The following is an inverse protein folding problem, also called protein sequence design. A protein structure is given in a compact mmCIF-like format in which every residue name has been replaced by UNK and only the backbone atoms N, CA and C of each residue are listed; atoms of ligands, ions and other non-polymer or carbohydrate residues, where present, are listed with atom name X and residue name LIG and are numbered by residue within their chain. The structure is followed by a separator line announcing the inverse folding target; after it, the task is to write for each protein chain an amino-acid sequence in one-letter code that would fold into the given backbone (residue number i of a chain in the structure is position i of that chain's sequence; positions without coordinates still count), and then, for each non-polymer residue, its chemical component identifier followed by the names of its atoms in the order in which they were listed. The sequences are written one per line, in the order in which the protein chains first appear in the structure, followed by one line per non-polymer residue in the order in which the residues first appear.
data_IF_771165147018
#
_entry.id   IF_771165147018
#
_cell.length_a   1.000
_cell.length_b   1.000
_cell.length_c   1.000
_cell.angle_alpha   90.00
_cell.angle_beta   90.00
_cell.angle_gamma   90.00
#
_symmetry.space_group_name_H-M   'P 1'
#
loop_
_entity.id
_entity.type
_entity.pdbx_description
1 polymer ?
#
# COMPACT_ATOMS: atom_id res chain seq x y z
N UNK A 1 17.14 -2.81 -12.08
CA UNK A 1 16.20 -3.89 -11.77
C UNK A 1 15.38 -4.45 -12.76
N UNK A 2 15.63 -4.69 -13.80
CA UNK A 2 14.35 -5.39 -14.89
C UNK A 2 13.47 -6.64 -13.83
N UNK A 3 12.07 -6.05 -14.43
CA UNK A 3 11.51 -7.42 -14.23
C UNK A 3 10.54 -7.31 -15.47
N UNK A 4 10.62 -8.82 -15.47
CA UNK A 4 10.14 -9.32 -17.04
C UNK A 4 8.66 -9.31 -17.11
N UNK A 5 7.67 -9.33 -17.49
CA UNK A 5 5.68 -9.60 -17.59
C UNK A 5 5.81 -10.72 -18.09
N UNK A 6 5.20 -11.92 -16.91
CA UNK A 6 4.67 -12.91 -16.89
C UNK A 6 3.55 -12.62 -17.74
N UNK A 7 3.13 -13.05 -18.53
CA UNK A 7 1.79 -13.78 -19.21
C UNK A 7 0.72 -13.23 -18.87
N UNK A 8 -0.31 -12.99 -19.72
CA UNK A 8 -1.67 -12.72 -19.70
C UNK A 8 -2.37 -13.94 -19.85
N UNK A 9 -3.22 -14.53 -18.78
CA UNK A 9 -4.27 -15.76 -18.86
C UNK A 9 -5.00 -15.69 -20.10
N UNK A 10 -5.33 -16.87 -21.10
CA UNK A 10 -5.47 -16.42 -22.20
C UNK A 10 -7.09 -16.25 -22.00
N UNK A 11 -7.85 -14.52 -22.12
CA UNK A 11 -9.30 -14.10 -22.48
C UNK A 11 -9.73 -15.23 -23.74
N UNK A 12 -10.66 -16.27 -23.27
CA UNK A 12 -11.26 -16.90 -24.22
C UNK A 12 -12.50 -15.98 -24.56
N UNK A 13 -12.64 -15.42 -25.62
CA UNK A 13 -13.43 -15.18 -26.38
C UNK A 13 -14.51 -16.09 -26.72
N UNK A 14 -15.59 -15.44 -26.31
CA UNK A 14 -16.82 -16.49 -26.68
C UNK A 14 -17.61 -16.36 -28.02
N UNK A 15 -16.90 -16.42 -29.30
CA UNK A 15 -17.28 -16.49 -30.42
C UNK A 15 -16.13 -17.53 -31.58
N UNK A 16 -15.88 -18.85 -30.92
CA UNK A 16 -15.49 -19.73 -31.81
C UNK A 16 -15.63 -20.79 -31.98
N UNK A 17 -17.27 -20.83 -32.12
CA UNK A 17 -18.10 -22.60 -32.22
C UNK A 17 -18.78 -22.01 -33.88
N UNK A 18 -17.95 -21.46 -34.66
CA UNK A 18 -18.58 -21.52 -36.13
C UNK A 18 -17.98 -22.59 -36.93
N UNK A 19 -18.98 -23.14 -36.92
CA UNK A 19 -19.42 -24.56 -38.29
C UNK A 19 -19.10 -24.39 -38.89
N UNK A 20 -17.90 -25.02 -39.67
CA UNK A 20 -17.56 -25.20 -41.57
C UNK A 20 -16.95 -26.05 -41.51
N UNK A 21 -17.92 -27.95 -42.20
CA UNK A 21 -17.56 -28.40 -42.65
C UNK A 21 -17.08 -27.90 -43.99
N UNK A 22 -15.80 -28.57 -44.80
CA UNK A 22 -15.76 -28.25 -46.11
C UNK A 22 -15.01 -29.56 -46.70
N UNK A 23 -15.74 -29.78 -47.86
CA UNK A 23 -16.30 -31.28 -48.50
C UNK A 23 -15.01 -31.54 -49.16
N UNK A 24 -14.70 -33.00 -48.72
CA UNK A 24 -14.04 -34.01 -50.16
C UNK A 24 -15.69 -35.10 -50.53
N UNK A 25 -15.28 -35.32 -51.84
CA UNK A 25 -16.48 -36.21 -52.77
C UNK A 25 -16.08 -37.22 -52.68
N UNK A 26 -17.04 -38.11 -52.80
CA UNK A 26 -17.96 -39.41 -53.33
C UNK A 26 -16.60 -40.60 -53.73
N UNK A 27 -16.75 -41.88 -53.27
CA UNK A 27 -17.04 -42.99 -53.92
C UNK A 27 -16.85 -44.03 -52.75
N UNK A 28 -18.01 -44.90 -53.40
CA UNK A 28 -18.13 -46.63 -52.95
C UNK A 28 -18.21 -47.21 -51.82
N UNK A 29 -19.06 -47.03 -51.50
CA UNK A 29 -20.00 -48.77 -50.98
C UNK A 29 -20.73 -49.00 -50.00
N UNK A 30 -21.37 -49.91 -50.11
CA UNK A 30 -22.55 -49.89 -49.05
C UNK A 30 -22.22 -50.41 -47.56
N UNK A 31 -23.14 -49.04 -47.25
CA UNK A 31 -23.19 -49.64 -45.54
C UNK A 31 -24.30 -48.42 -45.15
N UNK A 32 -25.57 -48.93 -45.19
CA UNK A 32 -26.42 -48.46 -44.21
C UNK A 32 -26.21 -48.52 -42.84
N UNK A 33 -24.77 -47.83 -42.70
CA UNK A 33 -24.21 -47.64 -41.13
C UNK A 33 -23.94 -46.24 -41.00
N UNK A 34 -25.36 -45.35 -40.98
CA UNK A 34 -25.77 -43.92 -41.25
C UNK A 34 -24.93 -43.79 -39.33
N UNK A 35 -24.42 -42.54 -39.20
CA UNK A 35 -23.98 -41.91 -38.54
C UNK A 35 -24.83 -42.21 -37.05
N UNK A 36 -25.97 -41.48 -37.52
CA UNK A 36 -27.35 -41.67 -36.48
C UNK A 36 -27.37 -43.72 -35.55
N UNK A 37 -26.91 -44.60 -36.95
CA UNK A 37 -26.93 -45.98 -36.10
C UNK A 37 -25.66 -46.31 -35.18
N UNK A 38 -24.85 -45.46 -35.69
CA UNK A 38 -23.30 -45.43 -34.87
C UNK A 38 -24.01 -45.01 -33.33
N UNK A 39 -24.48 -43.87 -33.47
CA UNK A 39 -24.29 -42.92 -32.14
C UNK A 39 -25.87 -43.62 -31.28
N UNK A 40 -26.48 -43.68 -31.95
CA UNK A 40 -27.40 -44.64 -31.49
C UNK A 40 -27.95 -46.14 -31.81
N UNK A 41 -27.35 -46.96 -31.38
CA UNK A 41 -27.59 -48.43 -31.86
C UNK A 41 -28.90 -48.92 -31.43
N UNK A 42 -29.38 -48.63 -30.52
CA UNK A 42 -30.97 -48.79 -30.05
C UNK A 42 -31.75 -48.35 -31.47
N UNK A 43 -31.26 -47.91 -31.92
CA UNK A 43 -31.98 -47.62 -33.30
C UNK A 43 -32.54 -49.07 -34.51
N UNK A 44 -31.10 -49.37 -34.39
CA UNK A 44 -31.23 -50.74 -35.33
C UNK A 44 -32.16 -52.36 -35.16
N UNK A 45 -32.74 -51.94 -33.92
CA UNK A 45 -33.52 -53.01 -33.73
C UNK A 45 -34.65 -52.48 -33.49
N UNK A 46 -35.22 -51.37 -34.13
CA UNK A 46 -36.75 -50.93 -34.41
C UNK A 46 -36.79 -51.05 -35.93
N UNK A 47 -38.35 -51.81 -36.13
CA UNK A 47 -38.71 -52.20 -37.24
C UNK A 47 -38.71 -51.27 -38.42
N UNK A 48 -38.68 -51.49 -39.84
CA UNK A 48 -38.86 -50.35 -40.18
C UNK A 48 -40.01 -49.49 -40.50
N UNK A 49 -41.08 -50.31 -40.83
CA UNK A 49 -42.07 -49.38 -40.60
C UNK A 49 -42.56 -48.33 -39.02
N UNK A 50 -41.91 -48.35 -38.32
CA UNK A 50 -41.42 -47.65 -36.50
C UNK A 50 -40.71 -46.40 -37.25
N UNK A 51 -39.86 -46.77 -37.93
CA UNK A 51 -39.16 -45.29 -38.26
C UNK A 51 -39.25 -44.48 -39.58
N UNK A 52 -40.48 -45.13 -40.66
CA UNK A 52 -41.14 -44.49 -41.36
C UNK A 52 -42.60 -43.42 -40.60
N UNK A 53 -42.60 -44.44 -39.64
CA UNK A 53 -44.04 -43.51 -38.65
C UNK A 53 -43.05 -42.18 -38.05
N UNK A 54 -42.02 -42.62 -37.38
CA UNK A 54 -41.16 -41.89 -36.59
C UNK A 54 -40.71 -40.52 -37.71
N UNK A 55 -40.85 -40.58 -39.07
CA UNK A 55 -40.47 -39.63 -39.66
C UNK A 55 -41.57 -38.76 -40.54
N UNK A 56 -42.85 -39.20 -40.21
CA UNK A 56 -44.50 -38.94 -40.40
C UNK A 56 -45.02 -38.18 -39.40
N UNK A 57 -44.81 -38.50 -38.10
CA UNK A 57 -45.28 -37.59 -36.79
C UNK A 57 -44.57 -37.73 -36.04
N UNK A 58 -43.90 -35.64 -36.02
CA UNK A 58 -43.03 -35.23 -34.72
C UNK A 58 -43.40 -35.83 -33.70
N UNK A 59 -44.60 -35.92 -33.09
CA UNK A 59 -44.81 -36.22 -31.71
C UNK A 59 -44.39 -37.37 -31.34
N UNK A 60 -45.04 -38.79 -32.44
CA UNK A 60 -44.38 -40.09 -31.80
C UNK A 60 -42.35 -40.17 -31.96
N UNK A 61 -42.19 -39.29 -33.19
CA UNK A 61 -40.68 -38.95 -32.90
C UNK A 61 -40.20 -38.86 -31.69
N UNK A 62 -40.64 -37.45 -30.61
CA UNK A 62 -40.31 -37.16 -29.75
C UNK A 62 -40.48 -38.25 -28.98
N UNK A 63 -41.67 -38.49 -28.36
CA UNK A 63 -41.46 -39.82 -27.36
C UNK A 63 -40.38 -40.63 -27.44
N UNK A 64 -40.69 -41.36 -28.93
CA UNK A 64 -39.44 -42.33 -29.18
C UNK A 64 -37.89 -41.80 -28.47
N UNK A 65 -37.93 -40.91 -29.01
CA UNK A 65 -36.50 -39.74 -28.52
C UNK A 65 -36.05 -39.66 -27.05
N UNK A 66 -37.23 -39.18 -26.35
CA UNK A 66 -37.33 -39.18 -25.16
C UNK A 66 -37.34 -40.66 -24.11
N UNK A 67 -37.29 -41.79 -24.88
CA UNK A 67 -37.73 -42.98 -24.17
C UNK A 67 -36.27 -44.00 -24.78
N UNK A 68 -35.22 -43.57 -25.77
CA UNK A 68 -34.22 -43.82 -25.61
C UNK A 68 -32.82 -43.86 -24.71
N UNK A 69 -32.25 -45.03 -24.11
CA UNK A 69 -31.92 -44.66 -23.04
C UNK A 69 -30.36 -43.95 -23.13
N UNK A 70 -29.76 -43.59 -24.18
CA UNK A 70 -28.50 -42.71 -24.27
C UNK A 70 -29.36 -41.22 -23.65
N UNK A 71 -30.45 -41.04 -24.55
CA UNK A 71 -30.68 -39.74 -24.78
C UNK A 71 -31.34 -39.02 -23.48
N UNK A 72 -32.52 -40.28 -22.79
CA UNK A 72 -32.29 -39.96 -21.34
C UNK A 72 -31.41 -39.70 -20.16
N UNK A 73 -30.10 -40.13 -20.52
CA UNK A 73 -28.86 -39.95 -19.80
C UNK A 73 -28.02 -38.82 -19.72
N UNK A 74 -27.84 -38.37 -21.09
CA UNK A 74 -27.63 -37.11 -21.70
C UNK A 74 -28.65 -35.91 -20.98
N UNK A 75 -29.83 -36.27 -20.75
CA UNK A 75 -30.51 -35.39 -20.47
C UNK A 75 -30.47 -35.42 -18.90
N UNK A 76 -30.78 -36.40 -18.17
CA UNK A 76 -30.14 -36.22 -16.56
C UNK A 76 -29.04 -35.51 -16.79
N UNK A 77 -27.93 -35.80 -17.24
CA UNK A 77 -26.64 -34.88 -17.32
C UNK A 77 -26.89 -33.54 -17.40
N UNK A 78 -27.45 -33.23 -18.26
CA UNK A 78 -27.45 -31.60 -18.46
C UNK A 78 -28.22 -31.15 -17.50
N UNK A 79 -29.69 -32.12 -17.12
CA UNK A 79 -30.17 -31.34 -15.83
C UNK A 79 -29.31 -30.88 -14.65
N UNK A 80 -28.61 -32.01 -14.32
CA UNK A 80 -27.55 -32.11 -13.14
C UNK A 80 -26.55 -31.00 -13.47
N UNK A 81 -26.10 -30.49 -14.80
CA UNK A 81 -25.05 -29.24 -15.16
C UNK A 81 -25.78 -27.99 -14.90
N UNK A 82 -26.81 -28.15 -15.28
CA UNK A 82 -28.05 -27.03 -15.21
C UNK A 82 -28.28 -26.73 -13.74
N UNK A 83 -28.35 -27.55 -12.93
CA UNK A 83 -28.49 -27.67 -11.02
C UNK A 83 -27.18 -26.69 -10.98
N UNK A 84 -25.82 -27.93 -11.05
CA UNK A 84 -24.41 -27.59 -10.78
C UNK A 84 -24.32 -25.74 -11.34
N UNK A 85 -23.90 -25.36 -11.88
CA UNK A 85 -24.11 -24.33 -12.56
C UNK A 85 -25.11 -22.92 -11.95
N UNK A 86 -26.32 -23.72 -11.81
CA UNK A 86 -27.03 -22.36 -10.86
C UNK A 86 -26.52 -22.54 -9.81
N UNK A 87 -26.42 -23.85 -9.21
CA UNK A 87 -25.63 -23.24 -7.47
C UNK A 87 -24.61 -22.52 -7.48
N UNK A 88 -23.81 -22.72 -8.60
CA UNK A 88 -22.73 -21.63 -8.23
C UNK A 88 -22.65 -20.05 -8.50
N UNK A 89 -23.59 -20.06 -9.75
CA UNK A 89 -24.03 -19.00 -9.78
C UNK A 89 -24.56 -18.21 -8.43
N UNK A 90 -25.84 -19.09 -7.92
CA UNK A 90 -25.87 -18.93 -6.75
C UNK A 90 -24.85 -18.13 -5.74
N UNK A 91 -23.91 -19.09 -5.37
CA UNK A 91 -22.78 -18.95 -4.59
C UNK A 91 -22.16 -17.77 -5.09
N UNK A 92 -21.86 -17.76 -5.96
CA UNK A 92 -21.18 -16.44 -6.48
C UNK A 92 -21.68 -14.92 -6.16
N UNK A 93 -23.18 -14.77 -6.34
CA UNK A 93 -23.75 -13.64 -6.46
C UNK A 93 -24.07 -13.45 -4.58
N UNK A 94 -23.65 -14.68 -3.92
CA UNK A 94 -23.85 -14.24 -2.96
C UNK A 94 -22.60 -14.12 -2.23
N UNK A 95 -21.46 -14.17 -2.04
CA UNK A 95 -20.08 -14.04 -2.51
C UNK A 95 -19.93 -12.36 -2.79
N UNK A 96 -20.57 -11.95 -3.71
CA UNK A 96 -20.53 -10.63 -4.54
C UNK A 96 -20.59 -9.15 -3.17
N UNK A 97 -21.43 -9.42 -2.21
CA UNK A 97 -21.35 -7.93 -1.34
C UNK A 97 -20.09 -8.42 -0.18
N UNK A 98 -20.29 -9.28 0.17
CA UNK A 98 -18.76 -9.50 0.94
C UNK A 98 -17.40 -9.34 -0.14
N UNK A 99 -17.32 -9.61 -1.26
CA UNK A 99 -16.00 -8.96 -2.23
C UNK A 99 -16.13 -7.67 -1.99
N UNK A 100 -16.86 -7.10 -2.15
CA UNK A 100 -17.09 -5.57 -2.15
C UNK A 100 -16.70 -5.07 -1.47
N UNK A 101 -17.64 -5.20 0.25
CA UNK A 101 -16.94 -4.81 1.17
C UNK A 101 -15.44 -4.82 1.67
N UNK A 102 -15.22 -6.02 1.38
CA UNK A 102 -13.27 -6.56 1.16
C UNK A 102 -12.61 -5.43 0.93
N UNK A 103 -13.34 -5.25 -0.66
CA UNK A 103 -12.44 -4.48 -1.39
C UNK A 103 -12.39 -3.03 -0.88
N UNK A 104 -13.67 -2.48 -0.85
CA UNK A 104 -13.84 -1.11 0.03
C UNK A 104 -12.46 -1.20 1.47
N UNK A 105 -12.80 -1.95 2.12
CA UNK A 105 -12.28 -1.81 3.97
C UNK A 105 -10.65 -1.71 3.23
N UNK A 106 -10.34 -2.78 1.77
CA UNK A 106 -8.37 -2.98 1.75
C UNK A 106 -7.91 -1.60 0.96
N UNK A 107 -8.99 -0.95 0.13
CA UNK A 107 -8.92 0.13 -0.39
C UNK A 107 -8.81 1.66 0.73
N UNK A 108 -9.64 1.38 1.44
CA UNK A 108 -10.10 2.85 2.75
C UNK A 108 -8.30 2.37 3.68
N UNK A 109 -8.07 0.90 3.75
CA UNK A 109 -6.87 0.93 4.79
C UNK A 109 -5.57 1.38 3.87
N UNK A 110 -5.73 1.07 2.10
CA UNK A 110 -4.02 1.43 1.85
C UNK A 110 -4.02 3.17 1.14
N UNK A 111 -5.49 3.66 1.29
CA UNK A 111 -5.33 5.21 1.42
C UNK A 111 -4.92 5.61 2.73
N UNK A 112 -5.27 5.42 4.12
CA UNK A 112 -4.94 5.82 5.03
C UNK A 112 -3.37 5.35 5.48
N UNK A 113 -3.13 4.10 5.06
CA UNK A 113 -1.59 4.19 5.00
C UNK A 113 -0.63 4.74 4.09
N UNK A 114 -1.31 5.41 2.86
CA UNK A 114 -0.26 6.16 1.92
C UNK A 114 -0.58 7.48 2.01
N UNK A 115 -1.40 7.70 3.42
CA UNK A 115 -1.65 9.33 3.57
C UNK A 115 -0.79 9.36 5.02
N UNK A 116 -0.58 8.55 6.13
CA UNK A 116 0.68 8.41 6.84
C UNK A 116 2.02 8.47 6.27
N UNK A 117 2.06 7.33 5.06
CA UNK A 117 3.42 7.58 4.70
C UNK A 117 4.01 9.11 3.81
N UNK A 118 2.67 9.88 3.57
CA UNK A 118 2.87 11.28 3.21
C UNK A 118 3.06 12.12 4.27
N UNK A 119 2.59 12.32 5.34
CA UNK A 119 2.41 12.27 6.23
C UNK A 119 4.32 12.45 7.14
N UNK A 120 4.62 11.02 7.45
CA UNK A 120 5.68 10.80 7.20
C UNK A 120 7.12 11.17 6.68
N UNK A 121 6.98 11.78 5.50
CA UNK A 121 7.83 12.11 4.40
C UNK A 121 7.99 13.73 4.58
N UNK A 122 6.82 14.64 5.17
CA UNK A 122 6.96 15.63 5.60
C UNK A 122 7.54 16.00 7.06
N UNK A 123 7.36 15.08 8.04
CA UNK A 123 8.17 15.10 9.55
C UNK A 123 9.73 14.68 9.32
N UNK A 124 9.81 13.98 8.76
CA UNK A 124 11.37 13.58 7.58
C UNK A 124 12.04 14.81 7.34
N UNK A 125 11.16 15.36 6.61
CA UNK A 125 11.65 16.65 6.23
C UNK A 125 12.34 17.62 7.00
N UNK A 126 10.92 17.97 7.54
CA UNK A 126 11.69 18.91 9.28
C UNK A 126 12.68 18.23 9.68
N UNK A 127 12.35 16.85 10.37
CA UNK A 127 13.88 16.76 11.05
C UNK A 127 14.84 16.29 10.23
N UNK A 128 15.12 16.39 8.97
CA UNK A 128 16.15 16.18 8.37
C UNK A 128 16.91 18.04 8.19
N UNK A 129 15.52 18.71 7.65
CA UNK A 129 16.08 19.95 7.81
C UNK A 129 16.58 20.77 9.37
N UNK A 130 16.36 20.18 10.35
CA UNK A 130 16.88 20.40 11.67
C UNK A 130 18.28 19.91 11.56
N UNK A 131 18.13 18.86 11.36
CA UNK A 131 19.39 17.77 11.08
C UNK A 131 20.66 18.63 10.45
N UNK A 132 19.99 19.28 9.04
CA UNK A 132 21.22 19.64 7.93
C UNK A 132 21.35 20.99 7.87
N UNK A 133 20.85 21.51 8.34
CA UNK A 133 21.41 22.97 8.94
C UNK A 133 22.30 23.19 9.77
N UNK A 134 22.89 21.74 10.39
CA UNK A 134 24.24 21.88 11.02
C UNK A 134 25.43 20.79 10.41
N UNK A 135 24.41 19.82 9.66
CA UNK A 135 25.19 19.02 8.77
C UNK A 135 25.82 19.67 7.67
N UNK A 136 26.20 20.91 7.39
CA UNK A 136 26.77 21.61 6.14
C UNK A 136 27.94 20.70 6.10
N UNK A 137 28.51 20.15 6.67
CA UNK A 137 30.04 20.31 6.47
C UNK A 137 30.73 18.88 6.40
N UNK A 138 29.54 17.76 6.81
CA UNK A 138 30.46 16.55 6.64
C UNK A 138 28.84 15.38 6.22
N UNK A 139 29.14 14.97 4.61
CA UNK A 139 28.13 14.31 3.96
C UNK A 139 28.74 12.59 4.26
N UNK A 140 29.24 12.52 5.02
CA UNK A 140 29.96 10.75 5.29
C UNK A 140 29.02 10.42 6.35
N UNK A 141 28.65 10.64 7.48
CA UNK A 141 28.44 10.17 8.47
C UNK A 141 26.35 9.45 8.09
N UNK A 142 25.77 10.08 7.28
CA UNK A 142 24.53 9.50 6.90
C UNK A 142 24.17 8.07 6.90
N UNK A 143 25.50 7.13 6.23
CA UNK A 143 25.10 6.00 6.08
C UNK A 143 25.02 4.65 6.93
N UNK A 144 25.10 4.60 7.98
CA UNK A 144 25.55 4.24 9.31
C UNK A 144 24.27 4.30 10.88
N UNK A 145 23.60 5.46 10.79
CA UNK A 145 22.53 4.57 11.40
C UNK A 145 21.84 6.46 12.10
N UNK A 146 19.85 5.56 11.83
CA UNK A 146 19.27 7.30 11.56
C UNK A 146 18.95 7.56 12.97
N UNK A 147 19.16 6.43 13.78
CA UNK A 147 18.27 6.67 15.19
C UNK A 147 19.25 7.18 16.55
N UNK A 148 20.73 7.28 16.29
CA UNK A 148 21.73 7.40 17.02
C UNK A 148 21.94 9.42 17.22
N UNK A 149 21.31 10.36 16.12
CA UNK A 149 21.91 11.37 15.52
C UNK A 149 21.03 12.75 16.54
N UNK A 150 20.64 12.04 17.53
CA UNK A 150 20.56 13.51 18.79
C UNK A 150 22.02 13.50 19.16
N UNK A 151 22.77 13.84 18.21
CA UNK A 151 24.17 14.22 17.94
C UNK A 151 24.39 15.10 19.07
N UNK A 152 25.90 14.85 19.69
CA UNK A 152 26.01 15.33 20.79
C UNK A 152 26.62 17.33 20.36
N UNK A 153 26.90 17.21 19.22
CA UNK A 153 27.36 18.61 18.22
C UNK A 153 26.45 19.89 18.30
N UNK A 154 24.82 19.18 18.48
CA UNK A 154 23.49 20.00 18.63
C UNK A 154 23.26 20.50 19.58
N UNK A 155 23.76 19.91 21.26
CA UNK A 155 23.60 20.14 22.20
C UNK A 155 24.49 21.30 22.68
N UNK A 156 25.58 21.20 21.67
CA UNK A 156 26.91 21.29 22.48
C UNK A 156 27.15 23.39 21.22
N UNK A 157 26.69 23.41 20.24
CA UNK A 157 26.28 24.62 20.18
C UNK A 157 25.52 25.44 20.08
N UNK A 158 23.87 24.52 20.80
CA UNK A 158 23.33 25.42 21.51
C UNK A 158 23.98 25.99 23.08
N UNK A 159 24.49 25.08 23.44
CA UNK A 159 25.06 25.40 24.90
C UNK A 159 26.49 26.97 24.38
N UNK A 160 26.94 26.51 23.26
CA UNK A 160 27.93 27.34 22.78
C UNK A 160 27.33 28.88 22.62
N UNK A 161 26.11 29.23 22.00
CA UNK A 161 25.33 30.27 21.46
C UNK A 161 24.60 30.77 23.23
N UNK A 162 24.22 29.38 23.97
CA UNK A 162 23.98 30.12 25.56
C UNK A 162 25.09 30.72 26.67
N UNK A 163 26.02 30.09 26.23
CA UNK A 163 27.46 30.97 26.44
C UNK A 163 27.70 32.41 25.88
N UNK A 164 27.93 32.42 24.82
CA UNK A 164 28.11 33.84 24.28
C UNK A 164 26.63 34.53 24.75
N UNK A 165 25.60 34.49 24.22
CA UNK A 165 24.45 35.18 24.72
C UNK A 165 24.53 35.47 26.20
N UNK A 166 25.09 34.78 27.39
CA UNK A 166 25.13 34.74 28.42
C UNK A 166 26.25 35.84 29.03
N UNK A 167 27.28 35.76 28.15
CA UNK A 167 29.01 36.98 28.28
C UNK A 167 28.02 38.00 27.99
N UNK A 168 27.60 38.23 26.64
CA UNK A 168 26.74 39.56 26.50
C UNK A 168 25.86 39.73 27.05
N UNK A 169 25.29 39.02 27.81
CA UNK A 169 24.04 40.21 28.68
C UNK A 169 24.97 40.17 30.07
N UNK A 170 25.51 39.77 30.36
CA UNK A 170 26.45 39.92 31.67
C UNK A 170 28.17 41.80 31.28
N UNK A 171 27.79 41.72 29.99
CA UNK A 171 28.59 42.98 29.33
C UNK A 171 27.75 44.30 29.82
N UNK A 172 26.53 43.87 28.58
CA UNK A 172 25.42 44.47 28.81
C UNK A 172 25.13 45.68 30.26
N UNK A 173 24.83 44.41 31.06
CA UNK A 173 24.66 45.02 32.60
C UNK A 173 25.60 45.25 32.92
N UNK A 174 27.24 45.51 33.16
CA UNK A 174 27.66 45.96 33.43
C UNK A 174 28.32 47.14 32.78
N UNK A 175 28.27 47.44 31.43
CA UNK A 175 27.59 48.65 30.65
C UNK A 175 26.76 49.81 31.17
N UNK A 176 25.42 49.18 31.36
CA UNK A 176 24.52 49.86 31.79
C UNK A 176 24.78 50.51 33.14
N UNK A 177 25.34 49.22 34.17
CA UNK A 177 25.82 50.19 35.65
C UNK A 177 27.10 51.48 35.17
N UNK A 178 28.29 51.40 34.21
CA UNK A 178 28.92 52.02 34.30
C UNK A 178 28.48 53.14 33.91
N UNK A 179 27.60 53.36 32.74
CA UNK A 179 26.82 54.86 31.96
C UNK A 179 25.99 55.52 33.15
N UNK A 180 24.73 54.47 33.87
CA UNK A 180 24.35 54.86 35.17
C UNK A 180 25.26 55.66 36.38
N UNK A 181 26.07 54.88 36.58
CA UNK A 181 27.13 56.14 37.75
C UNK A 181 27.73 57.01 37.05
N UNK A 182 28.10 57.12 35.58
CA UNK A 182 28.26 58.51 35.10
C UNK A 182 27.33 59.17 34.88
N UNK A 183 25.91 59.62 35.00
CA UNK A 183 25.00 60.22 34.33
C UNK A 183 24.59 60.49 35.97
N UNK A 184 24.44 59.87 37.06
CA UNK A 184 23.63 60.34 38.44
C UNK A 184 24.78 61.75 38.91
N UNK A 185 24.28 62.34 39.71
CA UNK A 185 25.15 63.21 40.46
C UNK A 185 25.37 62.40 41.70
N UNK A 186 26.42 62.76 42.35
CA UNK A 186 26.83 61.74 43.31
C UNK A 186 26.17 61.57 44.46
N UNK A 187 25.04 62.42 44.38
CA UNK A 187 24.79 62.37 46.21
C UNK A 187 22.77 61.48 46.30
N UNK A 188 22.69 61.04 45.32
CA UNK A 188 21.61 59.28 45.32
C UNK A 188 21.67 58.45 44.28
N UNK A 189 23.06 57.97 44.31
CA UNK A 189 23.33 56.34 43.85
C UNK A 189 23.24 55.20 45.10
N UNK A 190 21.93 55.03 45.38
CA UNK A 190 21.43 54.01 46.73
C UNK A 190 22.77 53.18 46.65
N UNK A 191 23.22 53.16 47.69
CA UNK A 191 24.52 51.78 47.95
C UNK A 191 23.15 50.23 47.79
N UNK A 192 22.11 50.55 48.27
CA UNK A 192 21.15 49.46 47.55
C UNK A 192 21.25 48.83 45.76
N UNK A 193 21.61 49.94 45.10
CA UNK A 193 22.04 49.64 43.55
C UNK A 193 22.84 49.06 43.38
N UNK A 194 23.81 49.35 44.17
CA UNK A 194 25.12 48.93 44.01
C UNK A 194 25.24 47.03 44.50
N UNK A 195 24.55 46.97 45.39
CA UNK A 195 24.32 45.69 46.18
C UNK A 195 23.79 44.75 44.98
N UNK A 196 22.63 45.93 44.47
CA UNK A 196 21.70 44.57 43.61
C UNK A 196 22.62 44.37 42.50
N UNK A 197 22.84 45.25 41.82
CA UNK A 197 23.80 44.90 40.58
C UNK A 197 25.03 43.70 40.99
N UNK A 198 25.96 44.05 42.05
CA UNK A 198 26.95 42.96 42.97
C UNK A 198 26.51 41.75 42.45
N UNK A 199 25.00 41.73 43.33
CA UNK A 199 24.10 40.28 43.65
C UNK A 199 24.28 39.59 41.82
N UNK A 200 23.92 40.48 41.30
CA UNK A 200 22.95 40.33 39.70
C UNK A 200 23.64 39.61 38.92
N UNK A 201 25.04 40.68 38.95
CA UNK A 201 26.07 40.20 38.01
C UNK A 201 26.70 38.85 38.69
N UNK A 202 26.88 38.55 39.82
CA UNK A 202 27.58 37.09 40.14
C UNK A 202 26.61 36.41 39.81
N UNK A 203 25.47 36.51 40.02
CA UNK A 203 24.75 35.27 39.20
C UNK A 203 25.02 35.16 37.91
N UNK A 204 24.68 36.15 36.75
CA UNK A 204 25.41 35.96 35.60
C UNK A 204 26.60 35.12 35.47
N UNK A 205 27.93 35.76 35.93
CA UNK A 205 28.84 35.25 35.79
C UNK A 205 28.97 33.89 36.24
N UNK A 206 28.18 33.06 37.70
CA UNK A 206 27.84 31.96 38.15
C UNK A 206 27.57 31.11 36.74
N UNK A 207 25.93 31.37 36.37
CA UNK A 207 25.46 30.70 34.96
C UNK A 207 26.85 30.72 33.81
N UNK A 208 27.50 31.82 33.43
CA UNK A 208 28.49 32.19 32.36
C UNK A 208 29.52 30.81 32.61
N UNK A 209 30.18 30.65 33.89
CA UNK A 209 31.20 29.47 34.24
C UNK A 209 30.87 28.06 34.38
N UNK A 210 29.41 28.27 34.95
CA UNK A 210 28.77 26.55 34.82
C UNK A 210 28.40 26.46 33.29
N UNK A 211 28.38 27.01 32.22
CA UNK A 211 28.10 26.85 31.12
C UNK A 211 29.31 26.27 30.24
N UNK A 212 30.35 27.15 30.62
CA UNK A 212 31.78 27.21 30.17
C UNK A 212 32.64 25.92 30.23
N UNK A 213 32.14 25.35 31.94
CA UNK A 213 32.57 24.08 32.13
C UNK A 213 32.30 23.09 32.05
N UNK A 214 31.11 23.16 31.15
CA UNK A 214 30.29 22.12 30.68
C UNK A 214 30.58 22.12 29.23
N UNK A 215 30.67 23.09 28.81
CA UNK A 215 31.48 23.09 27.22
C UNK A 215 32.48 22.15 27.43
N UNK A 216 33.87 22.59 28.24
CA UNK A 216 35.03 22.02 28.74
C UNK A 216 35.00 20.45 28.66
N UNK A 217 34.11 19.85 29.61
CA UNK A 217 34.04 18.61 30.13
C UNK A 217 33.56 18.13 28.76
N UNK A 218 32.52 18.97 28.09
CA UNK A 218 32.14 17.81 26.81
C UNK A 218 33.13 18.09 25.65
N UNK A 219 34.26 18.10 25.78
CA UNK A 219 34.99 18.10 24.81
C UNK A 219 35.66 17.23 25.07
N UNK A 220 36.56 17.03 26.37
CA UNK A 220 37.33 15.83 27.13
C UNK A 220 37.19 14.56 27.14
N UNK A 221 36.07 14.58 26.54
CA UNK A 221 35.12 13.02 26.74
C UNK A 221 35.42 12.09 25.77
N UNK A 222 35.85 12.78 24.63
CA UNK A 222 35.72 12.25 23.13
C UNK A 222 36.97 12.10 22.50
#
# INVERSE_FOLDING_TARGET
MSITPNTPTAIINPIDLLFVAEILPNGLLATMNTQLIQDFPELANLPREDLEAMLSDPAYFQAIFHSLSHTKALLASQTELGMANEAIAKHNLSLQNELYDLRSTTKDAYDRARDLQNRWAVVDREQREVYQVRIGTNKHVLLINPILAIHPSFLLMRLRHATTAQDDASEAAAAAFVQSSQTAKPAEATSQELDDFVRDFKELRKVYHKRVFWEISGTLER
#
